data_IF_208881713620
#
_entry.id   IF_208881713620
#
_cell.length_a   1.000
_cell.length_b   1.000
_cell.length_c   1.000
_cell.angle_alpha   90.00
_cell.angle_beta   90.00
_cell.angle_gamma   90.00
#
_symmetry.space_group_name_H-M   'P 1'
#
loop_
_entity.id
_entity.type
_entity.pdbx_description
1 polymer ?
#
# COMPACT_ATOMS: atom_id res chain seq x y z
N UNK A 1 16.05 -19.66 2.40
CA UNK A 1 14.83 -19.30 3.61
C UNK A 1 15.69 -18.52 4.24
N UNK A 2 15.65 -17.47 4.77
CA UNK A 2 16.32 -16.42 6.02
C UNK A 2 15.54 -17.21 7.13
N UNK A 3 15.88 -17.72 8.46
CA UNK A 3 15.36 -18.08 9.54
C UNK A 3 14.17 -17.08 10.06
N UNK A 4 13.07 -17.23 9.85
CA UNK A 4 12.70 -16.23 10.42
C UNK A 4 12.56 -15.90 11.84
N UNK A 5 12.80 -14.76 11.98
CA UNK A 5 12.63 -14.06 13.58
C UNK A 5 11.62 -14.58 14.25
N UNK A 6 11.87 -15.57 15.73
CA UNK A 6 10.62 -15.46 16.46
C UNK A 6 10.10 -14.24 16.92
N UNK A 7 8.74 -14.06 16.64
CA UNK A 7 8.60 -12.84 17.17
C UNK A 7 7.79 -13.20 18.74
N UNK A 8 6.99 -12.10 19.43
CA UNK A 8 6.10 -11.97 20.36
C UNK A 8 5.15 -12.06 19.99
N UNK A 9 3.81 -12.58 21.15
CA UNK A 9 2.34 -12.14 20.78
C UNK A 9 2.02 -11.68 21.90
N UNK A 10 1.06 -10.25 21.83
CA UNK A 10 0.63 -9.50 22.95
C UNK A 10 -1.00 -10.12 22.79
N UNK A 11 -1.18 -9.91 24.09
CA UNK A 11 -2.63 -10.04 24.84
C UNK A 11 -3.32 -9.18 24.48
N UNK A 12 -4.37 -9.50 23.60
CA UNK A 12 -5.21 -8.49 22.96
C UNK A 12 -6.32 -8.24 24.28
N UNK A 13 -6.38 -6.68 23.73
CA UNK A 13 -6.70 -5.86 25.25
C UNK A 13 -7.82 -5.11 24.13
N UNK A 14 -8.98 -4.67 24.54
CA UNK A 14 -10.10 -3.72 24.49
C UNK A 14 -9.55 -2.52 24.26
N UNK A 15 -8.91 -1.93 25.44
CA UNK A 15 -8.24 -0.44 25.24
C UNK A 15 -6.91 -0.71 25.45
N UNK A 16 -5.94 0.03 24.39
CA UNK A 16 -4.56 0.49 24.76
C UNK A 16 -4.29 1.44 25.12
N UNK A 17 -3.32 1.53 25.85
CA UNK A 17 -3.03 2.42 27.34
C UNK A 17 -2.47 3.76 26.08
N UNK A 18 -2.39 5.04 25.91
CA UNK A 18 -2.01 5.85 25.27
C UNK A 18 -0.67 6.15 24.60
N UNK A 19 0.24 6.09 26.36
CA UNK A 19 1.69 5.58 25.92
C UNK A 19 1.82 4.44 25.48
N UNK A 20 1.56 2.78 25.78
CA UNK A 20 1.80 2.12 24.64
C UNK A 20 1.25 2.20 23.69
N UNK A 21 0.56 2.45 22.83
CA UNK A 21 -0.56 3.14 21.57
C UNK A 21 1.27 4.22 21.09
N UNK A 22 1.56 4.97 21.49
CA UNK A 22 2.66 5.91 21.14
C UNK A 22 3.75 5.35 20.80
N UNK A 23 4.55 4.43 21.88
CA UNK A 23 5.51 3.60 21.60
C UNK A 23 5.12 2.62 20.42
N UNK A 24 3.89 1.74 20.22
CA UNK A 24 3.98 1.02 19.05
C UNK A 24 4.16 2.08 17.89
N UNK A 25 3.52 3.04 17.85
CA UNK A 25 3.24 3.85 16.29
C UNK A 25 4.88 4.13 16.04
N UNK A 26 5.62 4.61 17.10
CA UNK A 26 6.76 4.55 16.91
C UNK A 26 7.73 3.91 16.37
N UNK A 27 7.35 2.93 16.97
CA UNK A 27 8.11 1.43 17.07
C UNK A 27 7.77 0.55 15.33
N UNK A 28 6.31 0.86 14.52
CA UNK A 28 5.74 0.27 13.42
C UNK A 28 6.46 1.38 12.36
N UNK A 29 6.77 2.64 13.42
CA UNK A 29 6.82 3.81 11.59
C UNK A 29 8.60 3.46 11.43
N UNK A 30 9.54 3.25 12.41
CA UNK A 30 10.44 3.03 12.71
C UNK A 30 10.96 1.24 12.07
N UNK A 31 10.12 0.13 12.16
CA UNK A 31 10.19 -0.51 11.32
C UNK A 31 10.41 -0.56 9.72
N UNK A 32 9.21 0.21 9.24
CA UNK A 32 9.12 0.73 7.92
C UNK A 32 10.30 0.68 7.09
N UNK A 33 11.27 2.11 8.16
CA UNK A 33 12.42 2.61 7.61
C UNK A 33 13.84 0.99 7.44
N UNK A 34 13.57 0.62 8.29
CA UNK A 34 14.61 -0.61 8.95
C UNK A 34 14.12 -1.51 7.75
N UNK A 35 12.87 -1.95 7.20
CA UNK A 35 12.34 -2.46 6.02
C UNK A 35 12.93 -2.00 4.44
N UNK A 36 13.44 -0.78 4.21
CA UNK A 36 14.18 -0.23 3.74
C UNK A 36 12.99 0.79 2.89
N UNK A 37 11.73 1.49 3.82
CA UNK A 37 11.57 2.81 2.66
C UNK A 37 12.38 4.09 3.54
N UNK A 38 11.88 5.24 2.46
CA UNK A 38 13.17 6.16 2.22
C UNK A 38 12.00 7.14 3.41
N UNK A 39 11.24 6.89 3.44
CA UNK A 39 9.87 7.92 4.87
C UNK A 39 9.32 7.20 5.61
N UNK A 40 9.15 7.79 6.77
CA UNK A 40 7.54 6.81 7.24
C UNK A 40 6.93 7.82 8.47
N UNK A 41 5.87 7.80 8.42
CA UNK A 41 5.05 9.00 9.21
C UNK A 41 3.61 8.37 9.76
N UNK A 42 3.82 8.90 11.02
CA UNK A 42 2.39 8.68 12.05
C UNK A 42 1.41 9.11 11.80
N UNK A 43 0.41 9.24 10.91
CA UNK A 43 -0.44 9.90 10.57
C UNK A 43 -1.79 9.95 10.99
N UNK A 44 -2.70 10.51 11.45
CA UNK A 44 -4.06 10.47 11.71
C UNK A 44 -5.02 9.78 10.80
N UNK A 45 -5.59 8.92 10.93
CA UNK A 45 -6.72 7.92 9.90
C UNK A 45 -7.46 9.01 9.37
N UNK A 46 -7.93 9.74 9.83
CA UNK A 46 -9.10 10.78 9.32
C UNK A 46 -8.28 11.81 8.18
N UNK A 47 -7.10 11.75 7.75
CA UNK A 47 -6.19 12.17 6.51
C UNK A 47 -6.32 11.40 5.51
N UNK A 48 -7.02 10.36 6.02
CA UNK A 48 -7.36 9.50 4.19
C UNK A 48 -9.03 9.42 3.90
N UNK A 49 -8.74 9.95 2.49
CA UNK A 49 -10.21 10.52 1.87
C UNK A 49 -10.30 9.41 1.20
N UNK A 50 -11.60 8.69 0.41
CA UNK A 50 -12.21 7.72 0.07
C UNK A 50 -13.02 8.70 -0.90
N UNK A 51 -12.27 8.96 -2.74
CA UNK A 51 -12.76 9.45 -3.42
C UNK A 51 -13.05 8.69 -4.58
N UNK A 52 -14.50 8.83 -5.17
CA UNK A 52 -15.09 8.13 -6.11
C UNK A 52 -13.73 8.42 -7.44
N UNK A 53 -13.44 9.45 -7.76
CA UNK A 53 -13.10 9.97 -8.66
C UNK A 53 -11.27 9.23 -9.00
N UNK A 54 -10.77 8.71 -7.82
CA UNK A 54 -10.00 7.53 -7.74
C UNK A 54 -9.89 6.53 -8.70
N UNK A 55 -11.41 5.65 -8.53
CA UNK A 55 -12.17 4.67 -8.70
C UNK A 55 -12.13 4.68 -10.50
N UNK A 56 -12.79 5.80 -10.69
CA UNK A 56 -12.78 6.60 -12.03
C UNK A 56 -11.89 6.53 -12.88
N UNK A 57 -10.32 6.81 -12.37
CA UNK A 57 -9.37 6.85 -13.02
C UNK A 57 -8.87 4.93 -13.09
N UNK A 58 -9.45 4.09 -12.51
CA UNK A 58 -9.15 3.13 -12.57
C UNK A 58 -10.05 2.32 -13.96
N UNK A 59 -11.59 2.50 -14.03
CA UNK A 59 -12.33 2.67 -14.89
C UNK A 59 -12.29 2.93 -16.74
N UNK A 60 -12.00 4.52 -16.84
CA UNK A 60 -12.15 5.23 -17.38
C UNK A 60 -10.65 6.47 -17.53
N UNK A 61 -9.67 6.37 -18.54
CA UNK A 61 -9.76 5.35 -19.66
C UNK A 61 -9.40 4.34 -19.15
N UNK A 62 -9.67 3.06 -19.40
CA UNK A 62 -9.58 1.77 -18.80
C UNK A 62 -7.97 1.45 -18.38
N UNK A 63 -7.81 0.94 -17.20
CA UNK A 63 -6.44 0.90 -16.32
C UNK A 63 -6.12 -0.85 -16.54
N UNK A 64 -4.98 -1.06 -17.53
CA UNK A 64 -4.33 -2.38 -17.97
C UNK A 64 -4.86 -3.58 -17.15
N UNK A 65 -4.67 -3.05 -15.73
CA UNK A 65 -4.93 -3.78 -14.69
C UNK A 65 -6.46 -4.30 -13.80
N UNK A 66 -7.40 -3.36 -14.36
CA UNK A 66 -9.03 -3.55 -13.90
C UNK A 66 -9.30 -4.92 -14.55
N UNK A 67 -10.60 -5.74 -13.91
CA UNK A 67 -10.74 -7.08 -13.91
C UNK A 67 -10.06 -7.82 -14.21
N UNK A 68 -8.67 -7.67 -13.73
CA UNK A 68 -7.72 -8.66 -14.07
C UNK A 68 -7.30 -9.56 -12.73
N UNK A 69 -7.64 -8.99 -11.84
CA UNK A 69 -7.19 -9.71 -10.12
C UNK A 69 -8.73 -8.86 -9.57
N UNK A 70 -8.21 -10.18 -8.53
CA UNK A 70 -9.58 -10.15 -6.67
C UNK A 70 -9.15 -8.95 -6.41
N UNK A 71 -8.13 -8.70 -5.93
CA UNK A 71 -7.67 -7.33 -5.46
C UNK A 71 -7.55 -5.74 -6.28
N UNK A 72 -8.04 -5.85 -7.60
CA UNK A 72 -8.06 -4.60 -8.76
C UNK A 72 -10.32 -4.57 -9.03
N UNK A 73 -10.49 -3.53 -8.67
CA UNK A 73 -11.82 -3.01 -9.52
C UNK A 73 -12.20 -3.77 -10.77
N UNK A 74 -13.46 -4.05 -10.76
CA UNK A 74 -14.57 -3.90 -9.79
C UNK A 74 -14.46 -5.18 -8.65
N UNK A 75 -13.67 -5.65 -8.33
CA UNK A 75 -13.83 -6.87 -7.44
C UNK A 75 -13.48 -6.47 -5.95
N UNK A 76 -12.56 -5.06 -5.63
CA UNK A 76 -12.52 -4.35 -4.13
C UNK A 76 -13.85 -4.13 -4.13
N UNK A 77 -13.80 -3.92 -2.23
CA UNK A 77 -14.85 -3.24 -2.11
C UNK A 77 -15.10 -1.94 -2.17
N UNK A 78 -17.05 -1.36 -2.30
CA UNK A 78 -16.82 -0.31 -2.76
C UNK A 78 -16.89 0.80 -2.40
N UNK A 79 -16.27 2.45 -2.60
CA UNK A 79 -16.43 3.41 -1.94
C UNK A 79 -16.86 3.43 -0.13
N UNK A 80 -18.24 3.22 -0.14
CA UNK A 80 -18.94 3.68 0.40
C UNK A 80 -18.61 2.43 2.05
N UNK A 81 -18.17 1.25 1.43
CA UNK A 81 -17.89 0.15 2.68
C UNK A 81 -16.37 0.14 2.96
N UNK A 82 -15.58 1.16 2.21
CA UNK A 82 -13.99 1.51 2.39
C UNK A 82 -14.18 2.42 3.47
N UNK A 83 -14.53 3.67 3.44
CA UNK A 83 -15.17 4.98 4.11
C UNK A 83 -15.59 4.46 5.29
N UNK A 84 -16.76 3.62 5.26
CA UNK A 84 -16.85 3.36 6.51
C UNK A 84 -16.10 2.47 7.97
N UNK A 85 -15.31 1.29 7.25
CA UNK A 85 -14.40 0.84 7.12
C UNK A 85 -13.29 1.96 8.14
N UNK A 86 -12.52 2.22 7.44
CA UNK A 86 -11.59 3.49 7.54
C UNK A 86 -11.61 4.94 8.52
N UNK A 87 -13.40 4.79 8.43
CA UNK A 87 -13.49 5.61 9.51
C UNK A 87 -13.57 5.02 11.63
N UNK A 88 -13.34 3.67 11.11
CA UNK A 88 -12.46 3.07 12.61
C UNK A 88 -11.94 3.00 13.23
N UNK A 89 -10.79 3.05 12.02
CA UNK A 89 -9.35 3.45 12.72
C UNK A 89 -9.04 5.41 13.15
N UNK A 90 -8.10 5.48 14.29
CA UNK A 90 -7.68 6.82 14.66
C UNK A 90 -6.20 7.10 13.83
N UNK A 91 -5.46 6.00 13.26
CA UNK A 91 -3.84 5.92 13.38
C UNK A 91 -3.69 5.75 11.99
N UNK A 92 -2.85 5.91 11.10
CA UNK A 92 -2.10 4.66 9.77
C UNK A 92 -0.47 5.36 10.34
N UNK A 93 0.31 4.18 9.84
CA UNK A 93 1.74 4.33 9.47
C UNK A 93 1.93 4.27 7.56
N UNK A 94 2.08 5.45 7.39
CA UNK A 94 2.04 5.86 5.99
C UNK A 94 3.47 5.98 5.91
N UNK A 95 3.94 5.38 4.48
CA UNK A 95 5.67 4.94 3.96
C UNK A 95 5.91 5.34 2.98
N UNK A 96 6.84 5.26 2.28
CA UNK A 96 7.09 5.58 0.84
C UNK A 96 8.77 5.00 0.74
N UNK A 97 9.23 4.75 -0.22
CA UNK A 97 10.45 4.50 -1.26
C UNK A 97 10.46 5.86 -2.19
N UNK A 98 11.45 6.37 -2.59
CA UNK A 98 12.11 6.70 -3.06
C UNK A 98 12.94 5.91 -4.48
N UNK A 99 11.98 6.30 -5.84
CA UNK A 99 11.82 5.43 -6.56
C UNK A 99 13.69 5.86 -7.29
N UNK A 100 14.68 5.07 -7.27
CA UNK A 100 16.03 5.95 -7.57
C UNK A 100 16.55 4.53 -8.68
N UNK A 101 16.53 5.21 -10.01
CA UNK A 101 16.59 6.52 -10.43
C UNK A 101 14.94 6.57 -10.85
N UNK A 102 13.99 7.74 -11.01
CA UNK A 102 13.31 8.14 -11.53
C UNK A 102 12.79 7.21 -12.68
N UNK A 103 13.23 7.23 -13.90
CA UNK A 103 13.54 6.67 -15.03
C UNK A 103 12.69 5.39 -14.72
N UNK A 104 12.64 4.75 -13.91
CA UNK A 104 12.10 2.99 -13.18
C UNK A 104 10.83 3.12 -13.47
N UNK A 105 10.06 4.96 -13.02
CA UNK A 105 8.80 4.62 -13.07
C UNK A 105 7.99 5.56 -14.46
N UNK A 106 8.91 6.54 -15.09
CA UNK A 106 8.52 7.31 -15.84
C UNK A 106 9.10 7.01 -17.24
N UNK A 107 10.21 5.86 -17.54
CA UNK A 107 10.99 5.66 -18.85
C UNK A 107 10.25 4.37 -19.03
N UNK A 108 8.97 4.60 -20.02
CA UNK A 108 8.28 3.39 -20.52
C UNK A 108 9.00 2.66 -21.63
N UNK A 109 10.40 2.88 -22.13
CA UNK A 109 11.04 2.27 -23.12
C UNK A 109 12.12 1.14 -22.11
N UNK A 110 11.68 1.53 -21.30
CA UNK A 110 12.83 0.43 -20.11
C UNK A 110 11.86 -0.74 -19.92
N UNK A 111 10.32 -1.22 -20.32
CA UNK A 111 9.58 -2.10 -19.63
C UNK A 111 8.77 -1.10 -18.33
N UNK A 112 8.22 -2.39 -17.78
CA UNK A 112 7.83 -2.56 -16.79
C UNK A 112 8.25 -3.43 -15.39
N UNK A 113 9.46 -4.10 -15.28
CA UNK A 113 10.13 -4.59 -14.88
C UNK A 113 10.51 -3.79 -13.39
N UNK A 114 11.36 -2.74 -13.57
CA UNK A 114 11.88 -1.52 -13.01
C UNK A 114 10.85 -1.90 -11.76
N UNK A 115 9.57 -1.00 -12.52
CA UNK A 115 8.43 -0.37 -11.68
C UNK A 115 8.20 -2.00 -10.46
N UNK A 116 7.78 -2.42 -10.81
CA UNK A 116 7.71 -4.03 -10.63
C UNK A 116 7.87 -4.21 -9.57
N UNK A 117 9.69 -4.37 -9.33
CA UNK A 117 10.48 -4.24 -7.92
C UNK A 117 10.47 -3.57 -7.11
N UNK A 118 9.87 -2.12 -6.91
CA UNK A 118 9.71 -1.17 -6.25
C UNK A 118 8.34 -1.20 -6.10
N UNK A 119 7.16 -1.76 -6.39
CA UNK A 119 5.63 -1.94 -5.60
C UNK A 119 5.77 -3.45 -5.18
N UNK A 120 6.90 -4.08 -5.28
CA UNK A 120 6.96 -5.93 -4.66
C UNK A 120 7.42 -5.33 -3.30
N UNK A 121 8.45 -4.80 -3.70
CA UNK A 121 9.13 -4.10 -2.06
C UNK A 121 8.50 -3.24 -1.18
N UNK A 122 7.26 -2.49 -1.73
CA UNK A 122 6.32 -1.76 -0.78
C UNK A 122 5.04 -2.98 -0.73
N UNK A 123 4.75 -3.96 -1.48
CA UNK A 123 4.12 -4.61 -0.50
C UNK A 123 4.60 -5.50 0.36
N UNK A 124 5.66 -5.86 0.06
CA UNK A 124 6.35 -6.66 1.27
C UNK A 124 6.75 -5.95 2.85
N UNK A 125 7.01 -4.73 2.34
CA UNK A 125 7.26 -3.95 3.60
C UNK A 125 5.40 -3.56 4.42
N UNK A 126 4.15 -3.51 3.29
CA UNK A 126 3.16 -3.36 3.74
C UNK A 126 2.90 -4.97 4.92
N UNK A 127 3.14 -5.82 4.46
CA UNK A 127 3.17 -6.99 4.70
C UNK A 127 3.81 -7.53 6.35
N UNK A 128 5.07 -6.91 6.30
CA UNK A 128 5.33 -7.07 7.55
C UNK A 128 5.13 -6.00 8.67
N UNK A 129 4.82 -4.63 8.29
CA UNK A 129 4.41 -3.75 9.36
C UNK A 129 2.81 -4.49 9.73
N UNK A 130 1.99 -5.09 8.56
CA UNK A 130 0.58 -5.23 8.97
C UNK A 130 0.94 -6.48 10.61
N UNK A 131 1.86 -7.60 9.83
CA UNK A 131 2.15 -8.86 10.75
C UNK A 131 2.97 -8.25 11.98
N UNK A 132 3.73 -6.93 11.83
CA UNK A 132 4.10 -6.71 13.13
C UNK A 132 2.82 -6.10 14.21
N UNK A 133 2.15 -4.94 13.58
CA UNK A 133 0.97 -4.61 14.41
C UNK A 133 0.13 -5.85 14.76
N UNK A 134 0.03 -6.88 13.78
CA UNK A 134 -1.05 -7.69 14.53
C UNK A 134 -0.40 -8.27 15.66
N UNK A 135 1.12 -8.34 16.11
CA UNK A 135 1.25 -9.11 16.77
C UNK A 135 1.55 -8.14 18.13
N UNK A 136 1.51 -6.90 17.63
CA UNK A 136 0.99 -6.08 18.95
C UNK A 136 -0.13 -6.13 19.58
N UNK A 137 -0.84 -6.72 19.00
CA UNK A 137 -2.59 -6.64 19.77
C UNK A 137 -3.58 -5.71 18.82
N UNK A 138 -2.78 -5.45 17.56
CA UNK A 138 -4.29 -4.32 16.78
C UNK A 138 -4.56 -5.68 15.61
N UNK A 139 -5.40 -6.44 15.79
CA UNK A 139 -5.47 -7.82 15.15
C UNK A 139 -6.66 -7.76 14.15
N UNK A 140 -7.25 -6.04 14.08
CA UNK A 140 -8.05 -5.29 12.55
C UNK A 140 -7.06 -4.72 11.61
N UNK A 141 -5.99 -4.79 12.36
CA UNK A 141 -4.30 -3.54 11.56
C UNK A 141 -4.75 -4.00 9.79
N UNK A 142 -4.51 -3.32 8.85
CA UNK A 142 -5.28 -3.54 7.61
C UNK A 142 -4.26 -2.63 6.77
N UNK A 143 -3.30 -3.05 5.94
CA UNK A 143 -2.23 -2.41 4.92
C UNK A 143 -2.66 -2.51 3.32
N UNK A 144 -2.46 -1.11 2.88
CA UNK A 144 -3.04 -1.31 1.61
C UNK A 144 -1.36 -0.24 0.76
N UNK A 145 -1.05 -0.78 -0.27
CA UNK A 145 0.68 -0.98 -1.42
C UNK A 145 0.35 -0.14 -2.21
N UNK A 146 0.89 -0.18 -2.69
CA UNK A 146 0.61 0.23 -4.40
C UNK A 146 0.76 -0.68 -5.84
N UNK A 147 0.23 -0.48 -6.91
CA UNK A 147 0.30 -1.31 -8.40
C UNK A 147 -0.74 -2.51 -8.18
N UNK A 148 -1.07 -3.59 -9.06
CA UNK A 148 -1.69 -4.39 -9.00
C UNK A 148 -0.77 -5.54 -7.99
N UNK A 149 -1.40 -6.58 -7.42
CA UNK A 149 -0.94 -7.64 -6.86
C UNK A 149 -0.46 -9.42 -8.02
N UNK A 150 -0.97 -8.97 -9.43
CA UNK A 150 -0.80 -9.60 -10.02
C UNK A 150 0.46 -9.71 -11.26
N UNK A 151 0.58 -8.11 -11.23
CA UNK A 151 1.75 -8.13 -11.75
C UNK A 151 2.77 -7.63 -11.14
N UNK A 152 2.78 -7.42 -9.26
CA UNK A 152 3.98 -7.59 -8.51
C UNK A 152 4.43 -9.15 -8.08
N UNK A 153 3.23 -9.83 -7.89
CA UNK A 153 3.54 -11.04 -7.32
C UNK A 153 3.73 -12.14 -8.34
N UNK A 154 2.69 -12.10 -8.91
CA UNK A 154 2.31 -13.61 -9.62
C UNK A 154 2.83 -13.58 -10.92
N UNK A 155 3.49 -12.49 -11.74
CA UNK A 155 3.57 -12.47 -13.26
C UNK A 155 2.95 -13.10 -14.25
N UNK A 156 1.30 -13.32 -13.78
CA UNK A 156 0.61 -13.89 -14.46
C UNK A 156 -0.49 -12.98 -15.50
N UNK A 157 -1.23 -13.35 -16.78
CA UNK A 157 -2.18 -12.27 -17.33
C UNK A 157 -3.47 -12.22 -16.85
N UNK A 158 -3.78 -13.48 -15.78
CA UNK A 158 -5.25 -13.38 -15.16
C UNK A 158 -5.27 -13.75 -13.95
N UNK A 159 -5.50 -13.52 -12.47
CA UNK A 159 -5.71 -13.96 -11.53
C UNK A 159 -6.38 -15.22 -11.54
N UNK A 160 -5.52 -16.78 -10.96
CA UNK A 160 -6.23 -17.88 -10.42
C UNK A 160 -7.04 -17.72 -9.65
N UNK A 161 -7.15 -16.92 -8.48
CA UNK A 161 -8.94 -17.04 -7.68
C UNK A 161 -9.98 -16.35 -8.73
N UNK A 162 -9.36 -15.14 -9.25
CA UNK A 162 -11.45 -15.14 -10.55
C UNK A 162 -11.54 -17.10 -11.31
N UNK A 163 -10.55 -17.24 -11.44
CA UNK A 163 -10.75 -18.48 -11.97
C UNK A 163 -11.14 -20.31 -11.48
N UNK A 164 -11.40 -19.36 -10.40
CA UNK A 164 -11.94 -20.46 -9.22
C UNK A 164 -10.43 -21.13 -8.16
N UNK A 165 -9.43 -20.88 -8.68
CA UNK A 165 -8.14 -21.56 -8.08
C UNK A 165 -7.54 -20.99 -6.57
N UNK A 166 -7.22 -21.51 -6.22
CA UNK A 166 -6.18 -20.82 -4.98
C UNK A 166 -5.13 -19.50 -5.07
N UNK A 167 -5.18 -18.40 -4.69
CA UNK A 167 -4.15 -17.45 -4.27
C UNK A 167 -3.07 -18.00 -4.43
N UNK A 168 -1.61 -17.97 -5.08
CA UNK A 168 -0.28 -18.35 -4.58
C UNK A 168 0.36 -17.36 -3.42
N UNK A 169 -0.35 -16.26 -3.29
CA UNK A 169 0.00 -15.36 -2.29
C UNK A 169 -0.78 -15.07 -1.31
N UNK A 170 -1.54 -15.95 -0.92
CA UNK A 170 -2.68 -15.56 -0.06
C UNK A 170 -2.85 -14.16 1.44
N UNK A 171 -1.47 -14.03 1.45
CA UNK A 171 -0.86 -13.59 3.04
C UNK A 171 -0.30 -11.98 2.60
N UNK A 172 -0.12 -12.16 1.35
CA UNK A 172 0.88 -10.66 0.39
C UNK A 172 -0.47 -9.86 -0.37
N UNK A 173 -1.19 -10.84 -1.48
CA UNK A 173 -1.97 -10.14 -2.38
C UNK A 173 -3.06 -9.28 -1.34
N UNK A 174 -2.95 -8.17 -1.76
CA UNK A 174 -3.80 -6.76 -1.56
C UNK A 174 -4.02 -6.39 -2.28
N UNK A 175 -5.27 -5.64 -1.93
CA UNK A 175 -5.78 -4.17 -2.76
C UNK A 175 -4.28 -2.71 -3.18
N UNK A 176 -3.99 -2.07 -4.16
CA UNK A 176 -3.47 -0.98 -3.79
C UNK A 176 -4.44 0.01 -3.31
N UNK A 177 -3.58 1.11 -2.76
CA UNK A 177 -4.47 2.56 -2.08
C UNK A 177 -5.71 2.81 -3.36
N UNK A 178 -5.03 2.88 -4.17
CA UNK A 178 -6.55 3.57 -5.17
C UNK A 178 -7.44 2.94 -5.70
N UNK A 179 -6.78 1.58 -5.72
CA UNK A 179 -8.17 0.16 -6.05
C UNK A 179 -9.43 -0.24 -5.18
N UNK A 180 -8.67 0.84 -3.93
CA UNK A 180 -9.93 1.06 -2.87
C UNK A 180 -10.24 2.49 -2.80
N UNK A 181 -10.33 3.48 -3.49
CA UNK A 181 -10.05 4.73 -3.87
C UNK A 181 -9.27 6.03 -2.92
N UNK A 182 -8.53 5.35 -2.36
CA UNK A 182 -7.70 6.71 -1.49
C UNK A 182 -6.79 7.33 -2.40
N UNK A 183 -7.31 8.92 -2.32
CA UNK A 183 -6.47 9.66 -3.03
C UNK A 183 -4.94 9.41 -2.86
N UNK A 184 -4.00 8.84 -3.30
CA UNK A 184 -2.95 8.97 -2.39
C UNK A 184 -2.41 9.96 -2.69
N UNK A 185 -2.20 10.97 -3.95
CA UNK A 185 -1.54 11.99 -4.29
C UNK A 185 -1.97 13.34 -3.06
N UNK A 186 -3.31 13.53 -2.62
CA UNK A 186 -3.84 14.40 -1.57
C UNK A 186 -3.29 14.27 -0.68
N UNK A 187 -3.06 12.61 0.04
CA UNK A 187 -2.46 12.42 0.94
C UNK A 187 -1.26 12.55 1.48
N UNK A 188 -0.60 11.95 0.85
CA UNK A 188 1.03 12.42 0.37
C UNK A 188 1.31 13.90 0.19
N UNK A 189 0.83 14.53 -0.28
CA UNK A 189 1.11 16.23 -0.05
C UNK A 189 0.67 16.91 1.57
N UNK A 190 -0.59 16.30 2.03
CA UNK A 190 -0.63 16.44 3.19
C UNK A 190 0.58 16.23 4.35
N UNK A 191 0.95 14.66 3.90
CA UNK A 191 1.92 14.26 4.63
C UNK A 191 3.18 15.24 4.60
N UNK A 192 3.14 16.15 3.82
CA UNK A 192 4.61 16.60 3.43
C UNK A 192 5.43 16.58 2.61
N UNK A 193 5.12 15.40 1.91
CA UNK A 193 5.90 14.95 0.59
C UNK A 193 5.95 15.27 -0.72
N UNK A 194 6.68 15.55 -1.36
CA UNK A 194 6.63 15.95 -2.92
C UNK A 194 6.39 14.65 -3.86
N UNK A 195 5.44 14.77 -4.16
CA UNK A 195 5.02 13.67 -5.18
C UNK A 195 4.41 14.32 -6.85
N UNK A 196 4.85 13.82 -7.78
CA UNK A 196 4.41 14.47 -9.34
C UNK A 196 4.01 13.11 -10.16
N UNK A 197 3.19 13.65 -10.36
CA UNK A 197 2.54 13.01 -11.83
C UNK A 197 2.73 11.74 -12.63
N UNK A 198 3.24 10.62 -12.91
CA UNK A 198 3.88 10.21 -14.12
C UNK A 198 2.65 9.55 -14.99
N UNK A 199 2.55 9.85 -16.26
CA UNK A 199 1.60 9.84 -17.23
C UNK A 199 2.79 8.89 -18.30
N UNK A 200 2.03 8.87 -19.27
CA UNK A 200 2.54 7.69 -20.59
C UNK A 200 3.20 8.68 -21.37
N UNK A 201 3.32 9.92 -21.97
CA UNK A 201 4.47 11.02 -22.49
C UNK A 201 5.49 11.88 -21.18
N UNK A 202 5.26 11.69 -20.18
CA UNK A 202 6.12 12.46 -19.38
C UNK A 202 7.59 12.16 -19.93
N UNK A 203 7.76 13.62 -20.06
CA UNK A 203 9.35 13.16 -20.15
C UNK A 203 9.79 12.88 -18.74
N UNK A 204 10.83 12.06 -18.55
CA UNK A 204 11.94 11.33 -17.48
C UNK A 204 12.60 12.21 -17.05
N UNK A 205 13.28 12.92 -17.30
CA UNK A 205 14.20 14.26 -17.25
C UNK A 205 13.89 15.45 -16.31
N UNK A 206 12.41 15.57 -16.94
CA UNK A 206 11.46 16.39 -15.85
C UNK A 206 10.72 16.10 -14.65
N UNK A 207 10.46 14.86 -14.67
CA UNK A 207 10.25 14.22 -13.32
C UNK A 207 11.55 14.52 -12.15
N UNK A 208 11.33 15.74 -11.21
CA UNK A 208 12.33 15.36 -10.22
C UNK A 208 12.03 14.31 -8.66
N UNK A 209 10.82 13.81 -8.75
CA UNK A 209 10.51 12.71 -7.95
C UNK A 209 9.68 11.65 -8.25
N UNK A 210 9.89 10.55 -7.65
CA UNK A 210 9.02 9.50 -7.79
C UNK A 210 8.83 8.68 -6.40
N UNK A 211 7.90 8.41 -6.35
CA UNK A 211 7.58 7.74 -5.08
C UNK A 211 6.73 6.20 -5.18
N UNK A 212 6.78 5.24 -4.69
CA UNK A 212 6.48 3.88 -4.18
C UNK A 212 5.66 3.79 -2.61
N UNK A 213 4.23 4.08 -2.78
CA UNK A 213 4.11 4.73 -0.88
C UNK A 213 2.64 3.66 -0.95
N UNK A 214 3.26 3.11 0.43
CA UNK A 214 1.83 2.33 1.21
C UNK A 214 1.51 3.17 2.49
N UNK A 215 0.82 2.02 3.08
CA UNK A 215 -0.29 2.63 4.17
C UNK A 215 -0.58 1.17 4.95
N UNK A 216 -0.60 1.17 6.38
CA UNK A 216 -0.83 0.42 7.22
C UNK A 216 -1.89 1.17 8.42
N UNK A 217 -3.43 0.83 8.29
CA UNK A 217 -3.94 1.64 9.32
C UNK A 217 -3.67 0.46 10.68
N UNK A 218 -3.46 1.35 11.98
CA UNK A 218 -3.64 0.64 13.24
C UNK A 218 -4.39 1.62 14.20
N UNK A 219 -4.85 0.88 15.38
CA UNK A 219 -6.32 1.19 15.95
C UNK A 219 -7.42 1.60 15.73
#
# INVERSE_FOLDING_TARGET
MSKDEKGSSRLITLKVPEETLREDLENFRQKALDLGASMSEIIPAAWVEIDERVRLKCAIPLCPYYDKCLFCPPHTPAPEVMRAALAKYEWAILFAQDVKPVADFADRSKGREPSVQWAKKTLEITCQLETLAFSHGYHLSTGFAQASCLKALCGQERCLVLEGNKCPYPLKARPSMEAVGIDVFQLVTKAGWDIYPIYRSVDPEKVPRALSVGIVFVH
#
